data_IF_364715161640
#
_entry.id   IF_364715161640
#
_cell.length_a   1.000
_cell.length_b   1.000
_cell.length_c   1.000
_cell.angle_alpha   90.00
_cell.angle_beta   90.00
_cell.angle_gamma   90.00
#
_symmetry.space_group_name_H-M   'P 1'
#
loop_
_entity.id
_entity.type
_entity.pdbx_description
1 polymer ?
#
# COMPACT_ATOMS: atom_id res chain seq x y z
N UNK A 1 -9.01 -21.88 12.65
CA UNK A 1 -9.42 -22.56 10.97
C UNK A 1 -10.41 -20.64 10.49
N UNK A 2 -11.16 -20.36 11.06
CA UNK A 2 -11.91 -19.35 11.13
C UNK A 2 -11.40 -18.21 10.18
N UNK A 3 -10.29 -17.71 11.16
CA UNK A 3 -9.85 -16.86 10.28
C UNK A 3 -8.56 -16.98 9.43
N UNK A 4 -8.48 -18.17 8.92
CA UNK A 4 -7.70 -18.55 7.63
C UNK A 4 -8.79 -18.73 6.58
N UNK A 5 -10.32 -19.21 6.83
CA UNK A 5 -11.37 -18.77 6.00
C UNK A 5 -11.78 -17.78 5.39
N UNK A 6 -11.57 -16.31 6.56
CA UNK A 6 -11.91 -15.24 6.05
C UNK A 6 -10.64 -14.26 5.74
N UNK A 7 -9.29 -15.00 6.07
CA UNK A 7 -8.42 -14.19 5.29
C UNK A 7 -8.32 -14.63 3.52
N UNK A 8 -9.24 -16.10 3.15
CA UNK A 8 -9.39 -16.58 1.80
C UNK A 8 -10.50 -16.12 1.42
N UNK A 9 -11.82 -16.13 1.72
CA UNK A 9 -12.67 -14.88 1.31
C UNK A 9 -12.47 -13.51 1.03
N UNK A 10 -11.42 -12.63 1.68
CA UNK A 10 -11.29 -11.58 1.60
C UNK A 10 -10.15 -11.59 0.09
N UNK A 11 -9.37 -12.23 0.38
CA UNK A 11 -8.21 -12.64 -0.71
C UNK A 11 -8.97 -12.93 -1.97
N UNK A 12 -10.16 -13.54 -2.41
CA UNK A 12 -10.46 -14.04 -3.40
C UNK A 12 -11.54 -13.17 -3.92
N UNK A 13 -12.05 -12.04 -2.96
CA UNK A 13 -13.82 -10.85 -3.63
C UNK A 13 -12.60 -9.59 -3.03
N UNK A 14 -11.45 -9.40 -2.42
CA UNK A 14 -11.13 -8.17 -1.92
C UNK A 14 -9.43 -7.80 -2.24
N UNK A 15 -9.12 -8.93 -2.63
CA UNK A 15 -7.45 -9.56 -2.67
C UNK A 15 -6.66 -8.13 -3.93
N UNK A 16 -5.40 -8.08 -3.42
CA UNK A 16 -4.75 -7.54 -4.33
C UNK A 16 -4.60 -8.26 -6.04
N UNK A 17 -4.56 -8.93 -5.95
CA UNK A 17 -4.70 -10.14 -7.23
C UNK A 17 -5.99 -10.05 -7.85
N UNK A 18 -6.81 -10.05 -7.27
CA UNK A 18 -8.95 -10.34 -7.38
C UNK A 18 -9.26 -9.12 -7.96
N UNK A 19 -8.67 -8.07 -7.04
CA UNK A 19 -8.79 -6.69 -7.67
C UNK A 19 -8.05 -5.84 -9.02
N UNK A 20 -6.53 -6.44 -9.21
CA UNK A 20 -6.32 -6.41 -10.70
C UNK A 20 -6.86 -6.87 -11.69
N UNK A 21 -7.03 -8.50 -11.72
CA UNK A 21 -7.36 -9.09 -12.39
C UNK A 21 -9.05 -8.54 -12.83
N UNK A 22 -9.41 -8.09 -11.99
CA UNK A 22 -10.67 -7.75 -12.29
C UNK A 22 -11.07 -6.15 -13.29
N UNK A 23 -9.74 -5.59 -12.35
CA UNK A 23 -9.91 -4.09 -13.47
C UNK A 23 -9.06 -4.16 -14.44
N UNK A 24 -8.62 -5.56 -14.43
CA UNK A 24 -7.68 -5.22 -16.18
C UNK A 24 -9.17 -6.19 -16.99
N UNK A 25 -10.37 -6.54 -16.67
CA UNK A 25 -11.47 -6.89 -17.18
C UNK A 25 -12.53 -5.95 -17.45
N UNK A 26 -12.25 -5.08 -16.75
CA UNK A 26 -13.77 -4.39 -16.28
C UNK A 26 -12.52 -2.83 -17.60
N UNK A 27 -11.48 -2.33 -17.45
CA UNK A 27 -10.87 -1.42 -17.69
C UNK A 27 -9.41 -1.92 -18.23
N UNK A 28 -9.28 -2.31 -19.82
CA UNK A 28 -8.06 -2.14 -20.66
C UNK A 28 -7.23 -1.58 -20.27
N UNK A 29 -7.46 -0.04 -20.18
CA UNK A 29 -6.83 1.02 -19.93
C UNK A 29 -5.73 1.21 -18.30
N UNK A 30 -6.19 0.32 -17.45
CA UNK A 30 -5.20 0.06 -16.73
C UNK A 30 -3.78 -0.30 -16.83
N UNK A 31 -3.75 -1.31 -17.99
CA UNK A 31 -2.75 -1.80 -18.20
C UNK A 31 -1.31 -0.95 -18.44
N UNK A 32 -2.24 0.13 -19.16
CA UNK A 32 -0.81 1.97 -19.33
C UNK A 32 -0.18 1.94 -18.27
N UNK A 33 -0.71 2.48 -17.15
CA UNK A 33 -0.09 3.07 -15.78
C UNK A 33 0.88 1.90 -15.61
N UNK A 34 0.45 0.49 -15.91
CA UNK A 34 1.63 -0.39 -14.65
C UNK A 34 2.85 -0.64 -16.04
N UNK A 35 2.75 -0.57 -17.20
CA UNK A 35 3.66 -0.78 -18.53
C UNK A 35 4.00 0.32 -18.23
N UNK A 36 3.72 1.48 -17.99
CA UNK A 36 4.79 2.44 -17.46
C UNK A 36 5.56 2.58 -16.55
N UNK A 37 4.91 2.29 -15.25
CA UNK A 37 5.86 1.99 -13.81
C UNK A 37 6.76 0.87 -14.33
N UNK A 38 6.57 0.26 -15.12
CA UNK A 38 7.66 -1.12 -15.26
C UNK A 38 8.65 -0.61 -15.97
N UNK A 39 8.40 -0.03 -17.34
CA UNK A 39 9.25 0.63 -18.03
C UNK A 39 10.17 2.19 -17.60
N UNK A 40 9.51 2.87 -16.76
CA UNK A 40 10.08 3.79 -16.20
C UNK A 40 11.13 3.14 -14.52
N UNK A 41 10.66 1.99 -13.59
CA UNK A 41 11.81 1.41 -13.12
C UNK A 41 12.61 0.43 -13.69
N UNK A 42 12.85 -0.21 -14.98
CA UNK A 42 13.76 -0.69 -15.71
C UNK A 42 14.60 0.85 -16.24
N UNK A 43 14.03 2.15 -16.91
CA UNK A 43 15.03 2.73 -17.54
C UNK A 43 15.80 3.54 -16.35
N UNK A 44 15.23 3.98 -14.97
CA UNK A 44 15.97 4.29 -13.99
C UNK A 44 16.84 3.11 -13.58
N UNK A 45 16.75 2.12 -13.23
CA UNK A 45 17.65 0.93 -13.07
C UNK A 45 18.93 0.92 -14.42
N UNK A 46 18.47 0.87 -15.50
CA UNK A 46 19.79 0.65 -16.52
C UNK A 46 20.51 1.53 -16.79
N UNK A 47 19.92 3.34 -16.59
CA UNK A 47 20.75 4.18 -16.40
C UNK A 47 21.37 4.62 -15.49
N UNK A 48 20.95 4.11 -14.57
CA UNK A 48 21.25 4.31 -12.69
C UNK A 48 23.00 3.88 -12.87
N UNK A 49 23.35 2.64 -13.45
CA UNK A 49 24.30 1.84 -13.68
C UNK A 49 25.44 2.40 -15.14
N UNK A 50 25.10 3.18 -15.61
CA UNK A 50 25.84 3.87 -16.72
C UNK A 50 26.91 4.66 -16.55
N UNK A 51 27.88 5.23 -17.46
CA UNK A 51 28.95 6.40 -17.19
C UNK A 51 27.95 7.78 -16.72
N UNK A 52 28.30 8.38 -15.72
CA UNK A 52 27.70 9.65 -15.55
C UNK A 52 27.86 10.60 -16.33
N UNK A 53 26.99 11.05 -17.18
CA UNK A 53 26.88 12.17 -17.64
C UNK A 53 25.25 13.13 -17.29
N UNK A 54 25.54 14.41 -17.82
CA UNK A 54 24.01 15.38 -17.73
C UNK A 54 22.71 14.67 -17.81
N UNK A 55 23.25 14.19 -19.79
CA UNK A 55 21.37 13.69 -20.32
C UNK A 55 21.42 12.28 -18.99
N UNK A 56 22.03 11.69 -18.40
CA UNK A 56 22.24 10.09 -17.27
C UNK A 56 20.96 11.45 -16.46
N UNK A 57 21.59 12.15 -16.01
CA UNK A 57 20.97 12.87 -14.44
C UNK A 57 19.36 13.00 -15.38
N UNK A 58 19.02 13.87 -16.20
CA UNK A 58 17.60 14.15 -16.78
C UNK A 58 17.23 13.07 -17.03
N UNK A 59 17.31 12.04 -17.82
CA UNK A 59 16.91 10.81 -17.77
C UNK A 59 16.54 10.38 -16.49
N UNK A 60 17.27 10.32 -15.38
CA UNK A 60 16.93 9.95 -14.12
C UNK A 60 15.52 10.15 -13.73
N UNK A 61 15.71 11.47 -13.49
CA UNK A 61 15.01 12.07 -13.03
C UNK A 61 13.29 12.22 -13.49
N UNK A 62 13.44 12.25 -14.85
CA UNK A 62 12.38 12.13 -15.87
C UNK A 62 11.53 10.87 -15.71
N UNK A 63 12.28 9.80 -15.11
CA UNK A 63 11.80 8.03 -15.10
C UNK A 63 11.42 8.26 -13.44
N UNK A 64 11.85 9.31 -12.99
CA UNK A 64 11.11 9.18 -11.38
C UNK A 64 9.91 10.29 -11.24
N UNK A 65 9.97 10.90 -12.33
CA UNK A 65 8.15 12.04 -12.57
C UNK A 65 7.28 10.71 -13.01
N UNK A 66 7.83 10.59 -14.32
CA UNK A 66 6.78 9.34 -14.73
C UNK A 66 6.29 8.25 -14.10
N UNK A 67 7.62 7.87 -13.00
CA UNK A 67 7.05 6.46 -12.14
C UNK A 67 5.86 6.92 -11.43
N UNK A 68 5.71 8.53 -10.52
CA UNK A 68 4.91 8.93 -9.22
C UNK A 68 3.44 9.07 -10.23
N UNK A 69 3.60 9.85 -11.91
CA UNK A 69 2.45 10.00 -12.64
C UNK A 69 1.85 8.94 -12.85
N UNK A 70 2.83 7.67 -13.31
CA UNK A 70 1.72 6.18 -13.18
C UNK A 70 1.28 5.90 -12.25
N UNK A 71 1.95 5.81 -11.04
CA UNK A 71 1.33 5.48 -9.37
C UNK A 71 -0.50 6.36 -9.78
N UNK A 72 0.20 7.61 -9.66
CA UNK A 72 -1.12 8.41 -9.50
C UNK A 72 -2.30 7.78 -10.44
N UNK A 73 -2.10 8.20 -11.47
CA UNK A 73 -3.04 7.22 -12.29
C UNK A 73 -3.61 5.96 -12.42
N UNK A 74 -2.79 5.51 -11.98
CA UNK A 74 -3.48 3.65 -11.53
C UNK A 74 -4.34 3.84 -10.53
N UNK A 75 -4.07 4.99 -9.41
CA UNK A 75 -5.03 5.05 -8.44
C UNK A 75 -6.37 5.72 -8.70
N UNK A 76 -6.55 6.68 -9.71
CA UNK A 76 -6.89 7.48 -10.08
C UNK A 76 -8.32 6.69 -10.81
N UNK A 77 -7.56 5.51 -12.02
CA UNK A 77 -8.60 4.75 -12.92
C UNK A 77 -9.10 3.21 -12.12
N UNK A 78 -8.07 3.16 -10.92
CA UNK A 78 -8.81 2.35 -10.15
C UNK A 78 -10.09 3.06 -9.39
N UNK A 79 -10.16 3.82 -8.70
CA UNK A 79 -10.96 4.86 -8.44
C UNK A 79 -12.41 5.02 -9.18
N UNK A 80 -12.21 4.62 -10.52
CA UNK A 80 -12.76 5.03 -11.25
C UNK A 80 -14.02 3.78 -11.65
N UNK A 81 -13.09 2.89 -11.79
CA UNK A 81 -13.55 1.22 -12.04
C UNK A 81 -14.40 0.80 -11.01
N UNK A 82 -13.90 1.10 -9.37
CA UNK A 82 -14.67 0.97 -8.35
C UNK A 82 -16.21 1.77 -8.48
N UNK A 83 -15.83 3.14 -8.51
CA UNK A 83 -17.53 4.38 -8.91
C UNK A 83 -18.13 3.39 -10.16
N UNK A 84 -17.37 2.93 -11.28
CA UNK A 84 -18.57 2.30 -12.33
C UNK A 84 -18.96 0.79 -12.25
N UNK A 85 -18.15 -0.17 -11.18
CA UNK A 85 -19.10 -1.04 -10.77
C UNK A 85 -19.93 -1.58 -9.59
N UNK A 86 -20.31 0.17 -8.31
CA UNK A 86 -20.35 -0.34 -7.31
C UNK A 86 -21.46 1.27 -6.90
N UNK A 87 -21.38 2.01 -8.14
CA UNK A 87 -21.85 3.51 -8.33
C UNK A 87 -21.20 4.48 -7.32
N UNK A 88 -20.92 4.28 -6.21
CA UNK A 88 -19.60 5.04 -4.99
C UNK A 88 -18.91 4.39 -4.55
N UNK A 89 -18.30 4.92 -3.69
CA UNK A 89 -16.91 4.30 -2.92
C UNK A 89 -17.55 4.17 -1.90
N UNK A 90 -18.72 4.07 -0.90
CA UNK A 90 -19.06 4.06 -0.13
C UNK A 90 -19.93 2.67 -0.05
N UNK A 91 -21.38 2.48 -1.48
CA UNK A 91 -21.65 1.66 -1.76
C UNK A 91 -20.31 0.09 -1.99
N UNK A 92 -19.64 0.22 -2.27
CA UNK A 92 -18.35 -0.57 -2.24
C UNK A 92 -17.81 -0.82 -1.07
N UNK A 93 -17.58 0.20 0.25
CA UNK A 93 -17.65 -0.32 1.57
C UNK A 93 -18.40 -1.07 1.97
N UNK A 94 -20.12 -1.00 1.63
CA UNK A 94 -20.87 -1.55 1.86
C UNK A 94 -21.19 -3.19 1.65
N UNK A 95 -20.86 -3.42 0.36
CA UNK A 95 -20.76 -4.39 -0.59
C UNK A 95 -19.62 -5.36 0.48
N UNK A 96 -18.46 -4.70 0.52
CA UNK A 96 -17.55 -5.60 1.43
C UNK A 96 -17.73 -6.10 2.97
N UNK A 97 -18.31 -5.08 3.47
CA UNK A 97 -19.73 -5.37 4.99
C UNK A 97 -20.38 -6.77 4.83
N UNK A 98 -20.93 -6.57 3.69
CA UNK A 98 -22.07 -7.71 3.13
C UNK A 98 -21.09 -8.81 3.13
N UNK A 99 -20.23 -8.67 2.17
CA UNK A 99 -19.62 -9.95 2.11
C UNK A 99 -18.78 -10.93 3.23
N UNK A 100 -18.33 -9.86 3.86
CA UNK A 100 -17.39 -10.67 5.13
C UNK A 100 -18.52 -10.96 6.25
N UNK A 101 -19.64 -9.88 6.61
CA UNK A 101 -21.29 -10.14 7.16
C UNK A 101 -21.18 -11.89 7.00
N UNK A 102 -21.51 -12.10 6.13
CA UNK A 102 -21.88 -13.22 4.91
C UNK A 102 -21.26 -14.43 5.34
N UNK A 103 -19.50 -14.46 5.10
CA UNK A 103 -18.63 -15.29 5.35
C UNK A 103 -18.88 -15.65 6.75
N UNK A 104 -18.76 -14.60 8.17
CA UNK A 104 -19.07 -15.26 8.86
C UNK A 104 -19.90 -15.67 9.29
N UNK A 105 -21.42 -15.03 9.11
CA UNK A 105 -23.32 -16.24 9.01
C UNK A 105 -22.44 -17.50 8.41
N UNK A 106 -22.15 -17.99 7.08
CA UNK A 106 -22.16 -18.98 7.10
C UNK A 106 -21.44 -20.01 7.52
N UNK A 107 -20.19 -19.54 8.38
CA UNK A 107 -18.99 -20.32 9.21
C UNK A 107 -20.09 -20.91 10.68
N UNK A 108 -20.58 -19.77 10.98
CA UNK A 108 -21.61 -20.21 12.69
C UNK A 108 -22.67 -20.46 11.66
N UNK A 109 -23.60 -20.86 10.74
CA UNK A 109 -25.06 -21.65 10.43
C UNK A 109 -24.37 -23.19 10.07
N UNK A 110 -23.38 -23.30 10.79
CA UNK A 110 -23.77 -25.00 10.88
C UNK A 110 -24.40 -24.72 12.88
N UNK A 111 -24.90 -23.97 13.25
CA UNK A 111 -25.46 -23.75 14.27
C UNK A 111 -26.64 -22.28 13.81
N UNK A 112 -28.21 -22.84 13.89
CA UNK A 112 -29.35 -21.88 13.71
C UNK A 112 -28.45 -20.54 12.99
N UNK A 113 -29.49 -20.32 11.79
CA UNK A 113 -29.69 -18.97 11.15
C UNK A 113 -30.62 -17.90 11.58
N UNK A 114 -30.81 -17.71 13.13
CA UNK A 114 -31.53 -16.84 13.59
C UNK A 114 -30.91 -16.08 14.74
N UNK A 115 -29.38 -16.49 15.09
CA UNK A 115 -28.74 -15.35 16.58
C UNK A 115 -27.34 -15.56 16.21
N UNK A 116 -26.62 -14.98 14.77
CA UNK A 116 -25.32 -14.20 15.04
C UNK A 116 -25.28 -13.32 15.89
N UNK A 117 -25.45 -13.66 17.16
CA UNK A 117 -25.02 -12.16 18.60
C UNK A 117 -23.95 -11.71 17.99
N UNK A 118 -24.16 -10.58 18.57
CA UNK A 118 -22.68 -9.65 18.82
C UNK A 118 -21.77 -10.17 19.51
N UNK A 119 -21.49 -10.81 20.17
CA UNK A 119 -20.67 -11.68 20.44
C UNK A 119 -20.15 -12.95 20.03
N UNK A 120 -20.39 -12.93 19.11
CA UNK A 120 -19.70 -13.86 17.50
C UNK A 120 -18.80 -12.98 17.11
N UNK A 121 -19.40 -12.01 16.76
CA UNK A 121 -18.35 -10.86 16.19
C UNK A 121 -17.46 -10.40 17.12
N UNK A 122 -17.84 -10.02 18.46
CA UNK A 122 -16.52 -9.73 19.39
C UNK A 122 -15.81 -10.88 19.61
N UNK A 123 -16.39 -11.96 19.63
CA UNK A 123 -15.10 -12.87 19.62
C UNK A 123 -14.13 -13.16 18.71
N UNK A 124 -14.59 -12.82 17.18
CA UNK A 124 -13.85 -13.28 15.56
C UNK A 124 -13.12 -11.79 16.58
N UNK A 125 -13.10 -10.74 16.57
CA UNK A 125 -12.20 -9.25 17.05
C UNK A 125 -11.21 -9.49 18.06
N UNK A 126 -11.77 -10.26 19.27
CA UNK A 126 -10.58 -10.51 20.46
C UNK A 126 -9.77 -11.12 19.69
N UNK A 127 -10.13 -12.50 19.01
CA UNK A 127 -9.04 -13.47 18.15
C UNK A 127 -8.53 -12.95 17.60
N UNK A 128 -9.02 -11.63 16.69
CA UNK A 128 -7.83 -10.78 15.54
C UNK A 128 -7.02 -9.73 16.45
N UNK A 129 -7.40 -9.29 17.22
CA UNK A 129 -6.31 -8.69 18.20
C UNK A 129 -5.30 -9.35 19.06
N UNK A 130 -6.15 -10.39 19.85
CA UNK A 130 -5.12 -11.36 20.70
C UNK A 130 -3.68 -11.81 19.13
N UNK A 131 -4.08 -12.24 17.62
CA UNK A 131 -3.31 -12.73 17.34
C UNK A 131 -2.35 -11.39 16.48
N UNK A 132 -2.78 -9.90 16.41
CA UNK A 132 -2.30 -8.82 15.85
C UNK A 132 -1.43 -8.36 17.05
N UNK A 133 -1.94 -8.85 18.86
CA UNK A 133 -0.97 -8.28 19.87
C UNK A 133 -0.31 -9.41 19.76
N UNK A 134 0.12 -10.78 19.78
CA UNK A 134 1.21 -11.71 19.86
C UNK A 134 2.05 -11.36 18.35
N UNK A 135 1.54 -10.73 17.61
CA UNK A 135 2.76 -10.07 16.37
C UNK A 135 3.28 -8.75 16.15
N UNK A 136 2.85 -7.96 17.54
CA UNK A 136 3.48 -6.86 17.91
C UNK A 136 4.32 -6.36 19.43
N UNK A 137 4.71 -7.83 20.32
CA UNK A 137 5.41 -7.72 20.75
C UNK A 137 6.76 -7.60 20.64
N UNK A 138 7.05 -8.16 19.19
CA UNK A 138 8.61 -7.71 18.59
C UNK A 138 8.67 -6.41 17.96
N UNK A 139 8.25 -5.33 18.50
CA UNK A 139 8.56 -3.90 18.10
C UNK A 139 9.22 -3.10 19.05
N UNK A 140 10.83 -2.88 18.48
CA UNK A 140 11.55 -2.12 18.90
C UNK A 140 10.53 -1.23 19.08
N UNK A 141 11.80 0.20 20.17
CA UNK A 141 11.40 1.35 20.71
C UNK A 141 11.12 2.23 19.77
N UNK A 142 9.92 3.35 19.53
CA UNK A 142 9.73 4.39 18.71
C UNK A 142 11.15 5.27 18.13
N UNK A 143 11.42 5.66 19.72
CA UNK A 143 12.61 6.71 19.78
C UNK A 143 14.01 6.52 18.89
N UNK A 144 14.19 4.90 18.78
CA UNK A 144 15.28 4.42 17.59
C UNK A 144 15.41 4.72 15.99
N UNK A 145 13.87 4.57 15.81
CA UNK A 145 13.24 4.76 14.43
C UNK A 145 13.30 6.69 14.44
N UNK A 146 12.77 7.26 14.98
CA UNK A 146 13.16 8.79 14.64
C UNK A 146 14.55 8.95 14.85
N UNK A 147 15.30 8.98 15.90
CA UNK A 147 17.09 9.32 15.56
C UNK A 147 17.65 8.72 14.35
N UNK A 148 17.15 7.84 13.80
CA UNK A 148 17.53 7.06 12.07
C UNK A 148 16.76 7.98 11.20
N UNK A 149 15.73 8.28 11.34
CA UNK A 149 15.57 9.22 10.16
C UNK A 149 15.85 10.34 10.10
N UNK A 150 16.06 11.25 10.84
CA UNK A 150 16.62 12.45 11.28
C UNK A 150 18.28 12.54 11.28
N UNK A 151 19.38 11.19 11.19
CA UNK A 151 20.33 10.77 10.84
C UNK A 151 20.10 10.60 9.50
N UNK A 152 19.90 9.96 8.51
CA UNK A 152 19.68 9.64 7.22
C UNK A 152 18.80 10.78 6.63
N UNK A 153 18.30 11.96 7.09
CA UNK A 153 17.72 13.32 6.57
C UNK A 153 19.11 14.18 6.75
N UNK A 154 19.91 14.47 7.48
CA UNK A 154 21.10 15.04 7.48
C UNK A 154 22.15 14.65 6.68
N UNK A 155 22.16 13.22 6.45
CA UNK A 155 23.31 12.59 5.36
C UNK A 155 22.80 13.11 4.03
N UNK A 156 21.22 13.17 3.60
CA UNK A 156 20.94 13.47 2.17
C UNK A 156 21.26 14.69 1.81
N UNK A 157 20.72 15.56 3.20
CA UNK A 157 20.37 17.18 2.86
C UNK A 157 22.54 17.71 3.00
N UNK A 158 22.78 16.80 3.44
CA UNK A 158 24.25 17.27 3.40
C UNK A 158 24.74 16.84 2.24
N UNK A 159 24.80 15.52 1.61
CA UNK A 159 25.27 15.38 -0.04
C UNK A 159 25.06 16.25 -0.84
N UNK A 160 23.50 16.93 -0.70
CA UNK A 160 22.67 17.38 -1.94
C UNK A 160 23.47 18.90 -1.51
N UNK A 161 23.77 19.51 -0.21
CA UNK A 161 24.04 20.78 -0.18
C UNK A 161 25.76 21.08 -0.31
N UNK A 162 26.14 19.87 -0.25
CA UNK A 162 28.04 19.58 -0.57
C UNK A 162 27.84 19.72 -2.52
N UNK A 163 26.94 19.39 -2.94
CA UNK A 163 27.31 19.06 -4.63
C UNK A 163 26.70 20.61 -4.92
N UNK A 164 25.80 20.96 -4.50
CA UNK A 164 25.34 22.53 -4.82
C UNK A 164 26.77 23.20 -4.80
N UNK A 165 27.65 23.37 -3.12
CA UNK A 165 28.25 23.81 -3.56
C UNK A 165 29.61 23.88 -4.38
N UNK A 166 29.61 22.89 -4.58
CA UNK A 166 30.91 22.41 -5.66
C UNK A 166 30.41 22.97 -7.05
N UNK A 167 28.61 22.93 -7.60
CA UNK A 167 28.55 23.91 -8.77
C UNK A 167 28.92 25.53 -8.48
N UNK A 168 28.78 25.91 -7.47
CA UNK A 168 28.90 26.95 -7.22
C UNK A 168 30.21 27.54 -7.42
N UNK A 169 31.52 26.29 -7.04
CA UNK A 169 32.86 26.56 -7.36
C UNK A 169 33.41 26.28 -8.98
N UNK A 170 32.27 26.21 -9.75
CA UNK A 170 32.67 25.31 -11.26
C UNK A 170 33.68 24.50 -11.51
N UNK A 171 33.31 23.51 -10.00
CA UNK A 171 33.97 21.67 -10.13
C UNK A 171 32.77 20.87 -10.55
N UNK A 172 33.18 20.91 -11.82
CA UNK A 172 31.57 19.99 -12.30
C UNK A 172 32.34 17.97 -12.64
N UNK A 173 33.58 18.13 -12.16
CA UNK A 173 34.28 16.81 -12.08
C UNK A 173 33.58 16.47 -11.00
N UNK A 174 33.51 17.13 -9.97
CA UNK A 174 33.21 16.55 -8.22
C UNK A 174 31.76 16.88 -8.45
N UNK A 175 30.85 17.94 -8.74
CA UNK A 175 29.65 18.07 -8.58
C UNK A 175 28.60 16.96 -9.00
N UNK A 176 28.92 17.02 -10.30
CA UNK A 176 27.87 15.72 -11.23
C UNK A 176 27.55 14.67 -10.58
N UNK A 177 29.04 13.98 -10.15
CA UNK A 177 29.10 12.56 -9.69
C UNK A 177 27.98 12.30 -8.29
N UNK A 178 28.44 13.64 -7.54
CA UNK A 178 27.84 13.89 -6.42
C UNK A 178 26.21 13.61 -6.79
N UNK A 179 26.22 14.76 -7.37
CA UNK A 179 23.84 14.71 -7.58
C UNK A 179 23.52 13.43 -8.14
N UNK A 180 24.35 13.00 -8.78
CA UNK A 180 23.70 11.42 -9.55
C UNK A 180 23.51 10.55 -8.22
N UNK A 181 24.66 10.53 -7.23
CA UNK A 181 24.78 9.96 -6.14
C UNK A 181 23.22 10.29 -5.24
N UNK A 182 23.07 11.35 -5.09
CA UNK A 182 21.84 11.88 -4.76
C UNK A 182 20.80 11.18 -5.27
N UNK A 183 20.48 11.52 -6.24
CA UNK A 183 19.29 11.81 -6.95
C UNK A 183 19.06 9.56 -7.03
N UNK A 184 20.16 9.14 -7.15
CA UNK A 184 19.93 7.69 -7.04
C UNK A 184 19.25 7.34 -5.66
N UNK A 185 20.12 7.53 -4.30
CA UNK A 185 19.75 7.06 -3.50
C UNK A 185 17.93 7.61 -3.37
N UNK A 186 17.80 8.70 -3.66
CA UNK A 186 16.42 8.96 -3.51
C UNK A 186 15.16 8.22 -4.44
N UNK A 187 15.78 7.98 -5.81
CA UNK A 187 15.07 7.25 -6.50
C UNK A 187 15.07 5.49 -6.26
N UNK A 188 16.28 4.94 -5.29
CA UNK A 188 16.41 3.79 -5.23
C UNK A 188 15.12 3.50 -3.20
N UNK A 189 14.85 5.01 -2.68
CA UNK A 189 14.22 5.15 -1.77
C UNK A 189 12.67 5.30 -1.89
N UNK A 190 12.28 5.48 -3.03
CA UNK A 190 10.95 5.75 -3.61
C UNK A 190 10.98 4.21 -4.38
N UNK A 191 11.50 3.87 -5.33
CA UNK A 191 10.92 2.61 -5.70
C UNK A 191 11.22 1.22 -4.50
N UNK A 192 12.22 1.59 -3.79
CA UNK A 192 11.95 0.31 -2.74
C UNK A 192 10.94 0.45 -1.74
N UNK A 193 10.38 1.93 -1.46
CA UNK A 193 9.65 2.28 -0.96
C UNK A 193 8.00 1.89 -0.83
N UNK A 194 7.63 1.71 -3.13
CA UNK A 194 6.60 1.47 -2.85
C UNK A 194 6.56 0.27 -2.83
N UNK A 195 7.79 -0.53 -3.93
CA UNK A 195 7.98 -2.35 -3.48
C UNK A 195 7.48 -2.84 -2.07
N UNK A 196 7.85 -2.29 -1.11
CA UNK A 196 7.64 -2.29 0.58
C UNK A 196 6.20 -2.61 0.88
N UNK A 197 5.67 -1.35 0.02
CA UNK A 197 4.04 -1.05 0.30
C UNK A 197 3.40 -2.21 -0.32
N UNK A 198 3.40 -2.52 -1.52
CA UNK A 198 2.87 -3.29 -2.13
C UNK A 198 3.42 -4.77 -1.08
N UNK A 199 4.62 -5.23 -1.06
CA UNK A 199 4.53 -6.52 -0.42
C UNK A 199 3.79 -6.66 0.81
N UNK A 200 3.71 -5.60 1.46
CA UNK A 200 2.97 -5.24 2.88
C UNK A 200 1.44 -5.45 2.39
N UNK A 201 0.44 -5.22 1.54
CA UNK A 201 -0.57 -5.88 1.27
C UNK A 201 -0.91 -7.27 1.06
N UNK A 202 0.47 -7.79 0.64
CA UNK A 202 0.02 -9.34 0.78
C UNK A 202 0.27 -10.03 1.94
N UNK A 203 0.87 -9.18 3.14
CA UNK A 203 1.02 -9.81 4.71
C UNK A 203 -0.06 -10.22 5.06
N UNK A 204 -0.16 -11.04 5.89
CA UNK A 204 -1.32 -11.81 6.90
C UNK A 204 -2.19 -10.85 7.82
N UNK A 205 -0.92 -10.14 8.68
CA UNK A 205 -0.93 -8.89 9.29
C UNK A 205 -1.69 -8.11 8.87
N UNK A 206 -1.40 -7.20 7.88
CA UNK A 206 -2.44 -6.19 7.28
C UNK A 206 -3.47 -6.75 6.70
N UNK A 207 -4.09 -7.69 6.03
CA UNK A 207 -5.29 -8.20 5.83
C UNK A 207 -6.27 -8.87 6.92
N UNK A 208 -5.43 -8.68 7.93
CA UNK A 208 -6.14 -9.00 9.43
C UNK A 208 -6.28 -7.66 10.15
N UNK A 209 -5.63 -6.70 9.74
CA UNK A 209 -6.19 -5.60 10.21
C UNK A 209 -7.30 -4.41 9.49
N UNK A 210 -7.23 -5.12 8.06
CA UNK A 210 -8.56 -4.91 7.22
C UNK A 210 -9.96 -5.08 8.07
N UNK A 211 -9.69 -6.76 7.85
CA UNK A 211 -10.66 -7.67 8.50
C UNK A 211 -11.19 -6.76 10.08
N UNK A 212 -10.30 -6.51 11.10
CA UNK A 212 -10.63 -6.26 11.84
C UNK A 212 -11.92 -4.96 11.65
N UNK A 213 -11.19 -3.78 11.33
CA UNK A 213 -11.50 -2.19 10.49
C UNK A 213 -13.20 -2.79 10.06
N UNK A 214 -13.24 -3.63 9.53
CA UNK A 214 -14.28 -3.91 8.93
C UNK A 214 -15.35 -4.67 9.88
N UNK A 215 -14.59 -5.52 10.73
CA UNK A 215 -15.88 -6.09 11.74
C UNK A 215 -16.22 -4.81 12.99
N UNK A 216 -15.03 -4.05 13.60
CA UNK A 216 -15.23 -2.80 14.37
C UNK A 216 -16.48 -2.03 13.56
N UNK A 217 -16.43 -1.93 12.02
CA UNK A 217 -17.69 -0.87 11.65
C UNK A 217 -19.02 -1.27 11.23
N UNK A 218 -18.93 -3.38 11.81
CA UNK A 218 -20.51 -4.14 11.67
C UNK A 218 -20.75 -3.96 12.74
N UNK A 219 -19.96 -3.67 13.52
CA UNK A 219 -20.56 -3.50 15.39
C UNK A 219 -20.53 -2.54 15.64
N UNK A 220 -20.43 -1.35 15.18
CA UNK A 220 -20.81 0.14 15.45
C UNK A 220 -22.37 0.16 14.28
N UNK A 221 -22.24 -0.35 13.14
CA UNK A 221 -23.47 -0.36 12.66
C UNK A 221 -24.83 -0.71 13.19
N UNK A 222 -24.19 -1.92 13.53
CA UNK A 222 -25.47 -2.78 14.53
C UNK A 222 -25.67 -2.49 15.82
N UNK A 223 -25.03 -1.87 16.52
CA UNK A 223 -25.30 -0.99 17.81
C UNK A 223 -25.99 0.29 17.91
N UNK A 224 -25.40 1.01 16.69
CA UNK A 224 -26.62 2.30 16.09
C UNK A 224 -27.91 1.65 15.81
N UNK A 225 -28.02 1.16 15.32
CA UNK A 225 -29.18 0.23 14.82
C UNK A 225 -30.58 -0.40 15.83
N UNK A 226 -29.33 -1.18 17.30
CA UNK A 226 -30.44 -1.54 18.43
C UNK A 226 -30.65 -0.25 19.15
N UNK A 227 -30.43 1.25 19.20
CA UNK A 227 -30.35 2.08 19.65
C UNK A 227 -31.38 3.18 19.20
N UNK A 228 -31.71 2.64 17.85
CA UNK A 228 -32.66 3.06 16.86
C UNK A 228 -34.42 2.70 17.19
N UNK A 229 -34.51 1.74 17.98
CA UNK A 229 -35.76 0.53 18.11
C UNK A 229 -35.95 0.65 19.52
#
# INVERSE_FOLDING_TARGET
MIIRDLINTYNENFGMIYNMRQSLRNNKLIIIPLLTLLVSALTFFFVAFRSITTINIIIIIFSIIIYIGSVICGVIIQKNSIKKKYGSLQEYEEEKIRKVKKCIVNYFNHSDESEVNHEHFELIDKLIRKELEENEENRTIPFFNTVRQLFIAVLVTGLLSYSFSQLGTENDYVAVPLLTLYIMIIGFLIFFGSTIFLFREFTKKYKLKQISRVLIEIQILDNVRQEEI
#
